data_IF_593310849901
#
_entry.id   IF_593310849901
#
_cell.length_a   1.000
_cell.length_b   1.000
_cell.length_c   1.000
_cell.angle_alpha   90.00
_cell.angle_beta   90.00
_cell.angle_gamma   90.00
#
_symmetry.space_group_name_H-M   'P 1'
#
loop_
_entity.id
_entity.type
_entity.pdbx_description
1 polymer ?
#
# COMPACT_ATOMS: atom_id res chain seq x y z
N UNK A 1 -19.11 -6.96 -17.17
CA UNK A 1 -19.08 -5.75 -16.68
C UNK A 1 -17.75 -5.47 -15.58
N UNK A 2 -17.13 -4.47 -16.20
CA UNK A 2 -15.90 -3.64 -15.62
C UNK A 2 -16.20 -3.56 -14.03
N UNK A 3 -15.81 -3.53 -13.28
CA UNK A 3 -15.56 -3.48 -11.80
C UNK A 3 -15.09 -2.45 -11.94
N UNK A 4 -15.82 -0.62 -12.25
CA UNK A 4 -14.86 -0.12 -12.05
C UNK A 4 -14.60 0.11 -10.66
N UNK A 5 -13.06 0.19 -9.97
CA UNK A 5 -12.43 -0.23 -8.82
C UNK A 5 -12.92 1.30 -8.71
N UNK A 6 -13.48 1.16 -7.08
CA UNK A 6 -14.27 2.26 -6.36
C UNK A 6 -12.62 3.20 -6.30
N UNK A 7 -13.06 4.60 -6.21
CA UNK A 7 -11.95 5.45 -5.92
C UNK A 7 -11.54 5.56 -4.41
N UNK A 8 -10.57 5.74 -4.20
CA UNK A 8 -10.25 5.72 -2.60
C UNK A 8 -10.05 7.20 -2.82
N UNK A 9 -10.75 7.91 -1.88
CA UNK A 9 -11.29 9.14 -1.51
C UNK A 9 -10.02 10.02 -0.68
N UNK A 10 -9.98 11.11 -0.78
CA UNK A 10 -8.79 12.23 0.05
C UNK A 10 -7.73 12.53 -1.19
N UNK A 11 -6.68 13.04 -0.23
CA UNK A 11 -5.40 12.86 -0.73
C UNK A 11 -4.38 11.47 -0.72
N UNK A 12 -3.75 11.68 -2.36
CA UNK A 12 -2.93 10.57 -2.64
C UNK A 12 -1.96 9.98 -1.89
N UNK A 13 -0.75 11.10 -1.62
CA UNK A 13 0.20 10.53 -0.64
C UNK A 13 -0.24 10.63 0.70
N UNK A 14 -1.36 11.03 0.97
CA UNK A 14 -2.09 10.95 2.78
C UNK A 14 -2.44 9.53 2.96
N UNK A 15 -3.25 9.16 1.73
CA UNK A 15 -3.65 7.93 1.64
C UNK A 15 -2.79 6.96 1.89
N UNK A 16 -1.52 7.03 1.22
CA UNK A 16 -0.20 5.97 1.25
C UNK A 16 0.56 5.96 2.71
N UNK A 17 0.73 7.42 3.19
CA UNK A 17 1.10 7.15 4.54
C UNK A 17 0.02 6.37 5.74
N UNK A 18 -1.31 6.54 5.45
CA UNK A 18 -1.92 6.07 6.05
C UNK A 18 -2.35 4.17 6.00
N UNK A 19 -1.80 3.91 4.76
CA UNK A 19 -1.48 2.57 4.28
C UNK A 19 -0.79 2.18 5.08
N UNK A 20 0.67 2.82 5.36
CA UNK A 20 1.79 2.52 5.45
C UNK A 20 1.89 2.18 7.31
N UNK A 21 0.55 3.23 7.72
CA UNK A 21 0.03 3.09 9.13
C UNK A 21 -0.78 1.64 9.21
N UNK A 22 -1.59 1.77 8.39
CA UNK A 22 -2.35 0.14 8.78
C UNK A 22 -1.02 -0.95 8.59
N UNK A 23 -0.18 -1.39 7.93
CA UNK A 23 0.20 -2.31 8.03
C UNK A 23 1.24 -2.61 8.97
N UNK A 24 1.41 -1.39 9.51
CA UNK A 24 2.55 -1.20 10.67
C UNK A 24 1.47 -2.01 11.74
N UNK A 25 -0.07 -1.50 12.32
CA UNK A 25 -1.13 -1.88 12.89
C UNK A 25 -0.89 -3.24 13.42
N UNK A 26 -0.78 -4.22 11.91
CA UNK A 26 -0.72 -5.66 12.02
C UNK A 26 0.46 -6.61 12.10
N UNK A 27 1.64 -5.70 12.58
CA UNK A 27 2.72 -6.69 12.54
C UNK A 27 3.33 -5.78 13.54
N UNK A 28 4.02 -6.86 14.76
CA UNK A 28 4.83 -6.42 15.21
C UNK A 28 6.50 -6.48 15.74
N UNK A 29 6.63 -7.20 14.19
CA UNK A 29 8.01 -7.25 13.88
C UNK A 29 8.36 -5.95 13.37
N UNK A 30 9.19 -5.03 14.13
CA UNK A 30 9.91 -4.36 13.80
C UNK A 30 10.79 -4.61 12.66
N UNK A 31 11.36 -5.32 12.38
CA UNK A 31 12.07 -5.74 10.88
C UNK A 31 10.68 -5.27 9.85
N UNK A 32 10.00 -5.94 9.44
CA UNK A 32 8.65 -5.64 8.54
C UNK A 32 8.43 -4.21 8.53
N UNK A 33 8.12 -3.78 9.84
CA UNK A 33 8.17 -2.44 9.94
C UNK A 33 8.86 -1.74 8.73
N UNK A 34 10.21 -1.46 8.93
CA UNK A 34 10.97 -0.72 8.05
C UNK A 34 10.84 -1.21 7.24
N UNK A 35 10.56 -2.24 6.50
CA UNK A 35 10.52 -3.01 5.17
C UNK A 35 8.81 -1.88 4.29
N UNK A 36 8.18 -2.33 5.22
CA UNK A 36 6.74 -0.99 4.67
C UNK A 36 7.31 0.01 4.98
N UNK A 37 7.77 1.12 5.46
CA UNK A 37 8.51 2.53 5.98
C UNK A 37 9.35 2.59 4.56
N UNK A 38 9.65 1.41 3.82
CA UNK A 38 10.64 1.88 2.75
C UNK A 38 9.86 1.45 1.34
N UNK A 39 8.74 0.68 1.65
CA UNK A 39 8.08 0.75 0.13
C UNK A 39 6.90 1.53 0.19
N UNK A 40 6.64 2.35 1.40
CA UNK A 40 5.77 3.64 1.10
C UNK A 40 7.05 5.02 0.70
N UNK A 41 8.02 4.91 0.98
CA UNK A 41 9.09 6.18 0.69
C UNK A 41 9.49 5.72 -0.85
N UNK A 42 9.60 4.31 -1.06
CA UNK A 42 9.66 4.06 -2.73
C UNK A 42 8.50 4.47 -3.73
N UNK A 43 7.39 3.96 -2.56
CA UNK A 43 5.78 4.42 -3.54
C UNK A 43 5.87 6.23 -3.76
N UNK A 44 6.07 7.15 -2.29
CA UNK A 44 6.35 8.41 -2.53
C UNK A 44 7.11 9.34 -3.64
N UNK A 45 8.35 8.56 -3.66
CA UNK A 45 9.39 9.05 -4.42
C UNK A 45 9.22 9.19 -5.73
N UNK A 46 8.52 8.13 -6.22
CA UNK A 46 8.02 7.84 -7.73
C UNK A 46 6.56 8.12 -7.92
N UNK A 47 6.18 9.22 -7.25
CA UNK A 47 4.41 10.15 -7.22
C UNK A 47 3.89 8.47 -7.79
N UNK A 48 3.72 7.17 -6.92
CA UNK A 48 2.77 6.31 -7.21
C UNK A 48 1.80 6.48 -6.26
N UNK A 49 0.34 6.53 -6.72
CA UNK A 49 -0.91 6.38 -5.57
C UNK A 49 -1.28 4.81 -5.52
N UNK A 50 -2.02 4.70 -4.58
CA UNK A 50 -2.57 3.26 -3.91
C UNK A 50 -3.66 2.98 -5.41
N UNK A 51 -4.36 4.00 -6.35
CA UNK A 51 -5.28 3.44 -7.49
C UNK A 51 -4.16 3.09 -7.95
N UNK A 52 -3.01 3.42 -9.04
CA UNK A 52 -1.87 2.96 -9.77
C UNK A 52 -1.54 1.54 -9.17
N UNK A 53 -0.86 1.55 -7.99
CA UNK A 53 -0.80 0.32 -7.57
C UNK A 53 -1.69 -0.59 -7.09
N UNK A 54 -2.92 -0.61 -7.01
CA UNK A 54 -3.83 -1.24 -7.13
C UNK A 54 -4.40 -1.79 -8.53
N UNK A 55 -3.97 -1.34 -9.92
CA UNK A 55 -4.47 -1.20 -11.10
C UNK A 55 -3.20 -2.11 -11.39
N UNK A 56 -2.11 -1.64 -11.07
CA UNK A 56 -0.67 -2.49 -12.27
C UNK A 56 -0.38 -3.73 -11.62
N UNK A 57 -0.26 -3.72 -9.92
CA UNK A 57 -0.06 -4.87 -9.45
C UNK A 57 1.59 -5.05 -9.72
N UNK A 58 2.38 -4.02 -9.87
CA UNK A 58 3.55 -4.38 -10.03
C UNK A 58 4.57 -4.58 -8.91
N UNK A 59 4.79 -5.92 -8.36
CA UNK A 59 5.83 -6.38 -6.76
C UNK A 59 7.33 -6.13 -7.25
N UNK A 60 7.44 -6.29 -9.37
CA UNK A 60 8.95 -5.82 -9.37
C UNK A 60 10.10 -5.07 -9.00
N UNK A 61 9.39 -3.67 -9.44
CA UNK A 61 10.18 -2.37 -8.73
C UNK A 61 10.42 -3.00 -7.61
N UNK A 62 9.35 -3.15 -6.50
CA UNK A 62 9.50 -2.59 -4.60
C UNK A 62 10.92 -3.73 -4.61
N UNK A 63 10.95 -4.71 -5.07
CA UNK A 63 11.59 -5.55 -4.70
C UNK A 63 13.13 -5.42 -5.40
N UNK A 64 13.26 -5.10 -6.52
CA UNK A 64 14.26 -4.61 -6.91
C UNK A 64 14.81 -3.18 -6.26
N UNK A 65 14.39 -2.78 -5.81
CA UNK A 65 14.82 -1.73 -4.88
C UNK A 65 15.36 -2.34 -3.35
N UNK A 66 14.75 -3.78 -3.43
CA UNK A 66 15.24 -4.14 -1.90
C UNK A 66 14.34 -4.49 -0.60
N UNK A 67 13.28 -4.26 -0.88
CA UNK A 67 11.92 -4.81 0.00
C UNK A 67 11.70 -6.26 -0.08
N UNK A 68 11.80 -7.03 1.11
CA UNK A 68 11.35 -8.17 0.82
C UNK A 68 10.60 -8.46 0.02
N UNK A 69 10.75 -9.83 -0.89
CA UNK A 69 9.36 -10.22 -1.45
C UNK A 69 8.28 -10.50 -0.79
N UNK A 70 8.39 -10.87 0.28
CA UNK A 70 6.56 -10.85 1.21
C UNK A 70 6.07 -9.77 1.56
N UNK A 71 6.82 -9.01 1.95
CA UNK A 71 6.51 -7.57 2.50
C UNK A 71 6.41 -6.54 1.04
N UNK A 72 6.82 -6.48 0.02
CA UNK A 72 6.54 -6.29 -1.73
C UNK A 72 5.21 -7.14 -2.08
N UNK A 73 4.70 -8.07 -1.89
CA UNK A 73 3.45 -8.74 -2.36
C UNK A 73 2.81 -8.45 -1.56
N UNK A 74 2.37 -8.10 0.05
CA UNK A 74 1.68 -7.55 0.27
C UNK A 74 1.19 -6.40 0.40
N UNK A 75 2.02 -5.49 0.21
CA UNK A 75 2.35 -3.88 0.11
C UNK A 75 1.37 -3.73 -1.35
N UNK A 76 1.84 -4.29 -2.20
CA UNK A 76 0.56 -4.10 -3.87
C UNK A 76 -0.56 -4.80 -3.34
N UNK A 77 -0.80 -6.17 -2.46
CA UNK A 77 -2.32 -7.02 -2.85
C UNK A 77 -3.38 -6.72 -1.92
N UNK A 78 -2.34 -5.88 -0.52
CA UNK A 78 -3.38 -5.59 0.35
C UNK A 78 -3.99 -4.13 0.32
N UNK A 79 -3.56 -3.47 -0.69
CA UNK A 79 -4.14 -1.88 -0.96
C UNK A 79 -6.24 -2.22 -1.22
N UNK A 80 -6.54 -3.26 -1.84
CA UNK A 80 -8.26 -3.42 -1.84
C UNK A 80 -8.94 -3.78 -0.34
N UNK A 81 -7.85 -4.40 0.69
CA UNK A 81 -8.45 -4.97 2.04
C UNK A 81 -8.20 -3.66 2.52
N UNK A 82 -7.10 -2.89 2.36
CA UNK A 82 -7.54 -1.32 3.58
C UNK A 82 -8.21 -0.75 2.92
N UNK A 83 -8.85 -0.59 1.58
CA UNK A 83 -9.40 0.16 1.45
C UNK A 83 -11.40 -0.19 1.78
N UNK A 84 -11.35 -1.62 1.95
CA UNK A 84 -12.81 -1.79 3.01
C UNK A 84 -12.16 -1.56 4.17
N UNK A 85 -10.97 -2.11 4.62
CA UNK A 85 -11.22 -1.16 6.08
C UNK A 85 -11.62 -0.08 6.04
N UNK A 86 -10.91 0.82 5.79
CA UNK A 86 -11.01 2.33 5.81
C UNK A 86 -12.19 2.42 5.25
N UNK A 87 -13.05 2.30 4.73
CA UNK A 87 -14.54 2.30 4.02
C UNK A 87 -15.32 1.89 5.20
N UNK A 88 -15.03 1.15 6.06
CA UNK A 88 -15.90 0.57 7.23
C UNK A 88 -15.92 1.51 8.44
N UNK A 89 -14.37 1.79 8.77
CA UNK A 89 -14.31 2.47 9.79
C UNK A 89 -14.55 4.01 9.72
N UNK A 90 -15.10 4.60 8.22
CA UNK A 90 -15.63 5.91 7.86
C UNK A 90 -17.29 5.77 8.27
N UNK A 91 -17.83 5.05 8.42
CA UNK A 91 -19.25 4.76 8.59
C UNK A 91 -19.56 4.53 9.90
#
# INVERSE_FOLDING_TARGET
MSRLARRISGMRDVNVSKYYAWHCSKNDNNVWKMEYEMACDLTLEEGLDLERIRLNQDTQFIIDKGVKKGVARRWVSDVEVWFRDAENDSL
#
